data_IF_935603226400
#
_entry.id   IF_935603226400
#
_cell.length_a   1.000
_cell.length_b   1.000
_cell.length_c   1.000
_cell.angle_alpha   90.00
_cell.angle_beta   90.00
_cell.angle_gamma   90.00
#
_symmetry.space_group_name_H-M   'P 1'
#
loop_
_entity.id
_entity.type
_entity.pdbx_description
1 polymer ?
#
# COMPACT_ATOMS: atom_id res chain seq x y z
N UNK A 1 -27.28 -57.20 -9.76
CA UNK A 1 -27.27 -56.17 -10.50
C UNK A 1 -27.61 -55.18 -10.11
N UNK A 2 -26.36 -53.94 -9.98
CA UNK A 2 -26.62 -52.79 -9.63
C UNK A 2 -25.43 -52.77 -8.11
N UNK A 3 -24.26 -52.24 -9.44
CA UNK A 3 -23.08 -52.21 -8.81
C UNK A 3 -22.39 -51.19 -7.59
N UNK A 4 -21.40 -51.05 -7.07
CA UNK A 4 -20.79 -50.58 -5.79
C UNK A 4 -19.78 -49.70 -6.71
N UNK A 5 -19.33 -48.96 -6.43
CA UNK A 5 -18.03 -48.58 -6.90
C UNK A 5 -17.47 -48.12 -5.60
N UNK A 6 -16.82 -48.45 -4.85
CA UNK A 6 -15.64 -47.63 -4.07
C UNK A 6 -14.83 -46.62 -4.36
N UNK A 7 -14.53 -45.84 -3.61
CA UNK A 7 -13.27 -44.79 -4.28
C UNK A 7 -12.72 -44.77 -3.04
N UNK A 8 -11.05 -45.09 -2.99
CA UNK A 8 -10.19 -45.83 -2.11
C UNK A 8 -9.25 -44.31 -2.39
N UNK A 9 -8.63 -43.65 -0.69
CA UNK A 9 -7.93 -43.51 -0.03
C UNK A 9 -7.04 -43.66 -1.22
N UNK A 10 -6.52 -42.45 -1.40
CA UNK A 10 -4.54 -41.98 -1.13
C UNK A 10 -3.99 -41.50 -0.43
N UNK A 11 -3.40 -41.84 0.42
CA UNK A 11 -2.40 -41.28 1.51
C UNK A 11 -0.92 -40.76 0.40
N UNK A 12 -0.06 -40.19 0.91
CA UNK A 12 0.76 -39.53 0.09
C UNK A 12 1.98 -38.97 0.93
N UNK A 13 2.60 -39.19 1.66
CA UNK A 13 3.82 -38.71 2.61
C UNK A 13 4.79 -38.22 1.75
N UNK A 14 5.70 -37.19 2.64
CA UNK A 14 7.16 -36.80 2.90
C UNK A 14 7.13 -35.80 1.74
N UNK A 15 8.08 -34.72 2.78
CA UNK A 15 8.11 -33.11 2.46
C UNK A 15 8.64 -32.82 3.13
N UNK A 16 9.36 -33.10 4.26
CA UNK A 16 10.49 -31.93 5.11
C UNK A 16 11.58 -31.39 4.15
N UNK A 17 11.39 -29.83 5.01
CA UNK A 17 12.33 -29.28 4.74
C UNK A 17 12.29 -27.94 5.56
N UNK A 18 13.43 -27.54 6.60
CA UNK A 18 13.75 -26.79 7.54
C UNK A 18 14.68 -25.79 6.83
N UNK A 19 14.38 -24.69 7.53
CA UNK A 19 15.67 -23.14 7.55
C UNK A 19 15.08 -22.38 6.61
N UNK A 20 15.38 -21.29 7.06
CA UNK A 20 15.57 -20.23 7.09
C UNK A 20 15.06 -18.83 8.28
N UNK A 21 16.14 -19.10 9.06
CA UNK A 21 15.89 -17.50 9.84
C UNK A 21 16.15 -16.25 9.07
N UNK A 22 15.54 -14.91 9.32
CA UNK A 22 16.46 -13.97 9.18
C UNK A 22 15.78 -13.02 10.74
N UNK A 23 16.61 -12.69 11.28
CA UNK A 23 17.12 -12.06 12.39
C UNK A 23 16.22 -10.55 12.43
N UNK A 24 15.83 -10.43 13.98
CA UNK A 24 15.36 -8.85 14.00
C UNK A 24 16.40 -8.10 13.98
N UNK A 25 16.26 -6.32 14.19
CA UNK A 25 16.61 -6.55 15.70
C UNK A 25 15.95 -5.20 16.25
N UNK A 26 15.78 -5.54 17.21
CA UNK A 26 15.15 -5.28 18.63
C UNK A 26 15.26 -3.58 18.92
N UNK A 27 14.21 -3.07 19.31
CA UNK A 27 14.97 -1.73 19.90
C UNK A 27 15.62 -1.70 21.30
N UNK A 28 16.87 -0.99 21.40
CA UNK A 28 17.47 -0.81 22.39
C UNK A 28 17.17 0.50 23.31
N UNK A 29 16.83 1.43 24.20
CA UNK A 29 17.63 2.78 24.92
C UNK A 29 18.83 2.40 25.50
N UNK A 30 19.30 3.51 25.40
CA UNK A 30 19.83 4.45 26.60
C UNK A 30 21.65 4.76 27.01
N UNK A 31 21.77 5.36 27.16
CA UNK A 31 23.17 5.82 28.32
C UNK A 31 24.39 6.13 27.21
N UNK A 32 24.44 8.11 27.36
CA UNK A 32 25.44 8.50 28.01
C UNK A 32 26.89 8.61 28.30
N UNK A 33 27.79 8.26 27.93
CA UNK A 33 28.82 8.90 28.42
C UNK A 33 30.15 9.40 27.39
N UNK A 34 30.90 10.45 28.02
CA UNK A 34 31.37 11.77 27.40
C UNK A 34 32.82 11.04 27.09
N UNK A 35 33.66 11.70 26.26
CA UNK A 35 35.01 11.72 26.11
C UNK A 35 35.40 12.80 25.14
N UNK A 36 35.45 13.71 25.17
CA UNK A 36 36.99 14.82 25.41
C UNK A 36 37.73 14.72 24.10
N UNK A 37 37.48 16.20 23.39
CA UNK A 37 38.57 16.85 22.74
C UNK A 37 40.13 16.04 22.50
N UNK A 38 40.68 16.37 21.37
CA UNK A 38 41.35 16.91 20.57
C UNK A 38 41.87 17.77 19.45
N UNK A 39 41.17 19.22 19.71
CA UNK A 39 41.91 20.05 19.14
C UNK A 39 43.66 20.13 18.67
N UNK A 40 43.53 19.76 17.11
CA UNK A 40 44.64 20.31 16.56
C UNK A 40 44.34 21.03 15.44
N UNK A 41 44.85 22.50 15.41
CA UNK A 41 45.22 23.36 14.87
C UNK A 41 45.89 23.27 13.58
N UNK A 42 45.32 23.98 12.44
CA UNK A 42 45.99 23.99 10.93
C UNK A 42 45.70 25.38 10.99
N UNK A 43 46.43 26.16 10.76
CA UNK A 43 46.04 27.29 10.81
C UNK A 43 46.26 27.93 8.52
N UNK A 44 44.88 28.26 8.29
CA UNK A 44 44.91 28.41 6.61
C UNK A 44 43.67 29.72 6.84
N UNK A 45 44.38 30.72 6.77
CA UNK A 45 44.12 32.17 6.33
C UNK A 45 43.09 32.48 5.32
N UNK A 46 41.56 33.39 5.79
CA UNK A 46 41.48 33.95 5.08
C UNK A 46 40.01 33.21 3.88
N UNK A 47 39.14 32.81 4.87
CA UNK A 47 37.56 32.67 4.32
C UNK A 47 36.93 32.90 5.34
N UNK A 48 36.31 34.16 5.35
CA UNK A 48 35.23 34.60 6.51
C UNK A 48 34.32 33.67 6.61
N UNK A 49 34.33 32.86 7.24
CA UNK A 49 32.79 31.76 7.36
C UNK A 49 31.80 32.69 8.08
N UNK A 50 31.00 32.63 6.73
CA UNK A 50 29.57 33.77 7.25
C UNK A 50 28.46 32.72 7.75
N UNK A 51 28.63 31.37 8.28
CA UNK A 51 27.90 30.67 8.74
C UNK A 51 27.86 30.44 10.32
N UNK A 52 28.57 31.09 10.68
CA UNK A 52 28.68 30.93 12.30
C UNK A 52 27.21 31.20 13.32
N UNK A 53 26.66 32.22 12.96
CA UNK A 53 25.59 32.58 13.40
C UNK A 53 23.85 31.87 13.03
N UNK A 54 23.90 31.48 12.29
CA UNK A 54 22.58 31.14 12.05
C UNK A 54 21.71 29.72 12.83
N UNK A 55 21.02 30.23 13.59
CA UNK A 55 20.20 29.17 14.61
C UNK A 55 19.07 28.49 13.28
N UNK A 56 18.62 28.93 12.50
CA UNK A 56 17.54 28.23 11.31
C UNK A 56 18.76 27.23 10.83
N UNK A 57 18.28 25.73 10.25
CA UNK A 57 18.42 24.46 9.52
C UNK A 57 18.28 25.04 8.15
N UNK A 58 17.18 25.56 7.85
CA UNK A 58 17.34 25.99 6.11
C UNK A 58 18.03 27.51 5.65
N UNK A 59 18.34 28.16 6.52
CA UNK A 59 19.40 29.08 6.60
C UNK A 59 20.85 28.42 6.90
N UNK A 60 21.35 27.46 6.99
CA UNK A 60 22.75 27.10 7.15
C UNK A 60 22.87 26.15 5.93
N UNK A 61 21.53 25.16 5.22
CA UNK A 61 22.04 24.40 4.40
C UNK A 61 22.14 25.43 2.77
N UNK A 62 21.31 26.84 3.18
CA UNK A 62 21.47 27.94 1.91
C UNK A 62 22.53 28.21 1.79
N UNK A 63 23.51 28.65 3.30
CA UNK A 63 24.57 28.74 3.10
C UNK A 63 25.63 28.16 2.52
N UNK A 64 25.56 26.87 3.12
CA UNK A 64 26.89 25.61 2.89
C UNK A 64 26.44 25.76 1.71
N UNK A 65 25.14 25.04 0.65
CA UNK A 65 25.23 25.66 -0.93
C UNK A 65 25.88 26.78 -1.41
N UNK A 66 25.42 27.98 -1.01
CA UNK A 66 26.40 29.00 -1.32
C UNK A 66 28.32 29.19 -1.42
N UNK A 67 28.43 28.37 -0.11
CA UNK A 67 30.01 28.27 0.29
C UNK A 67 30.34 27.03 -0.70
N UNK A 68 29.62 25.75 -1.30
CA UNK A 68 29.87 24.48 -2.09
C UNK A 68 30.08 25.77 -3.74
N UNK A 69 28.88 26.33 -3.66
CA UNK A 69 29.29 26.90 -5.02
C UNK A 69 30.47 28.18 -5.75
N UNK A 70 30.62 28.64 -4.51
CA UNK A 70 31.80 29.89 -4.43
C UNK A 70 33.09 29.11 -4.24
N UNK A 71 33.12 28.11 -3.84
CA UNK A 71 34.42 26.92 -3.86
C UNK A 71 34.71 26.40 -5.45
N UNK A 72 33.42 25.77 -5.92
CA UNK A 72 33.52 25.41 -7.37
C UNK A 72 34.00 26.82 -8.27
N UNK A 73 33.07 27.86 -8.38
CA UNK A 73 33.76 28.99 -8.79
C UNK A 73 34.87 29.18 -8.93
N UNK A 74 35.39 29.46 -7.98
CA UNK A 74 36.71 30.02 -7.27
C UNK A 74 37.45 28.81 -8.07
N UNK A 75 37.49 27.23 -8.27
CA UNK A 75 38.07 26.36 -8.65
C UNK A 75 37.77 26.44 -10.43
N UNK A 76 36.81 27.07 -10.90
CA UNK A 76 37.11 27.33 -12.32
C UNK A 76 38.10 28.37 -13.35
N UNK A 77 37.53 29.43 -12.27
CA UNK A 77 38.18 31.02 -11.98
C UNK A 77 39.84 30.41 -11.97
N UNK A 78 40.91 29.75 -11.83
CA UNK A 78 41.92 29.75 -11.13
C UNK A 78 42.47 28.48 -12.32
N UNK A 79 41.51 28.24 -13.48
CA UNK A 79 41.92 27.20 -14.37
C UNK A 79 42.89 27.98 -15.64
N UNK A 80 44.04 27.54 -15.97
CA UNK A 80 44.62 27.75 -16.61
C UNK A 80 44.50 27.87 -17.95
N UNK A 81 44.54 28.77 -18.88
CA UNK A 81 44.07 29.13 -20.10
C UNK A 81 44.55 28.19 -21.35
N UNK A 82 45.96 27.57 -20.71
CA UNK A 82 46.91 26.84 -21.71
C UNK A 82 47.51 25.93 -20.63
N UNK A 83 47.35 24.67 -21.24
CA UNK A 83 48.04 23.30 -20.31
C UNK A 83 49.27 22.90 -20.72
N UNK A 84 50.56 23.75 -20.16
CA UNK A 84 51.77 23.56 -20.86
C UNK A 84 52.10 21.97 -20.06
N UNK A 85 53.72 21.19 -20.90
CA UNK A 85 54.04 20.34 -20.17
C UNK A 85 54.13 20.52 -18.55
N UNK A 86 54.27 21.47 -18.09
CA UNK A 86 54.69 21.79 -17.27
C UNK A 86 53.53 21.55 -16.13
N UNK A 87 52.55 21.75 -16.53
CA UNK A 87 50.80 21.64 -15.99
C UNK A 87 50.57 19.86 -16.14
N UNK A 88 51.33 19.29 -17.29
CA UNK A 88 50.56 17.87 -17.28
C UNK A 88 51.89 17.32 -15.93
N UNK A 89 53.07 17.83 -15.87
CA UNK A 89 53.81 17.18 -14.81
C UNK A 89 53.41 17.58 -13.17
N UNK A 90 52.58 18.82 -13.17
CA UNK A 90 52.93 19.16 -12.14
C UNK A 90 50.78 17.98 -11.64
N UNK A 91 50.36 18.49 -12.10
CA UNK A 91 48.80 17.86 -12.18
C UNK A 91 48.20 16.69 -12.14
N UNK A 92 48.81 15.70 -12.95
CA UNK A 92 49.31 14.42 -13.65
C UNK A 92 48.07 14.88 -14.75
N UNK A 93 48.56 13.51 -15.71
CA UNK A 93 47.59 13.43 -16.92
C UNK A 93 46.24 13.32 -17.31
N UNK A 94 45.44 13.10 -16.12
CA UNK A 94 44.09 13.29 -15.78
C UNK A 94 43.46 14.40 -15.88
N UNK A 95 43.93 15.31 -14.84
CA UNK A 95 43.26 16.39 -14.74
C UNK A 95 43.53 17.38 -15.52
N UNK A 96 44.96 17.19 -16.03
CA UNK A 96 45.61 18.08 -17.48
C UNK A 96 45.06 18.01 -18.55
N UNK A 97 44.66 16.56 -18.93
CA UNK A 97 43.91 16.66 -19.74
C UNK A 97 42.23 16.99 -20.14
N UNK A 98 41.55 16.73 -18.61
CA UNK A 98 40.39 17.56 -18.52
C UNK A 98 40.44 18.77 -18.42
N UNK A 99 40.86 19.65 -18.21
CA UNK A 99 41.43 20.80 -18.13
C UNK A 99 41.95 21.77 -19.16
N UNK A 100 42.33 20.88 -20.23
CA UNK A 100 42.59 21.23 -21.87
C UNK A 100 41.27 20.62 -22.48
N UNK A 101 40.66 19.79 -22.34
CA UNK A 101 39.20 19.35 -23.17
C UNK A 101 38.29 20.74 -22.28
N UNK A 102 38.03 21.40 -21.01
CA UNK A 102 37.34 22.24 -20.93
C UNK A 102 37.57 23.88 -21.62
N UNK A 103 38.77 23.61 -21.64
CA UNK A 103 39.71 25.44 -22.82
C UNK A 103 38.92 24.84 -24.22
N UNK A 104 39.61 23.89 -24.77
CA UNK A 104 38.61 23.45 -26.07
C UNK A 104 36.99 23.96 -26.37
N UNK A 105 36.69 23.20 -24.90
CA UNK A 105 34.98 23.67 -24.98
C UNK A 105 34.72 25.33 -24.79
N UNK A 106 35.29 25.32 -24.30
CA UNK A 106 34.99 27.07 -23.50
C UNK A 106 35.27 27.74 -25.15
N UNK A 107 36.98 27.54 -25.62
CA UNK A 107 36.89 28.71 -27.49
C UNK A 107 36.30 27.86 -28.34
N UNK A 108 35.16 26.61 -28.45
CA UNK A 108 34.41 27.10 -29.28
C UNK A 108 33.08 27.34 -28.56
N UNK A 109 32.63 27.33 -27.80
CA UNK A 109 31.60 28.12 -26.74
C UNK A 109 31.83 29.88 -27.00
N UNK A 110 32.23 30.00 -27.03
CA UNK A 110 33.21 31.46 -27.38
C UNK A 110 32.36 31.98 -28.82
N UNK A 111 32.87 30.83 -29.88
CA UNK A 111 33.09 31.07 -31.34
C UNK A 111 31.46 30.02 -32.03
N UNK A 112 30.75 29.30 -31.34
CA UNK A 112 29.53 29.18 -32.08
C UNK A 112 28.06 29.65 -31.85
N UNK A 113 27.65 29.91 -32.65
CA UNK A 113 26.28 30.77 -32.23
C UNK A 113 25.35 29.76 -32.09
N UNK A 114 25.34 28.43 -31.80
CA UNK A 114 24.50 27.73 -31.56
C UNK A 114 24.93 26.58 -30.38
N UNK A 115 24.14 27.15 -29.02
CA UNK A 115 24.55 26.88 -27.87
C UNK A 115 24.18 25.30 -27.35
N UNK A 116 23.24 24.85 -27.05
CA UNK A 116 22.50 23.55 -26.45
C UNK A 116 23.09 22.50 -26.23
N UNK A 117 24.56 22.00 -27.69
CA UNK A 117 24.87 20.52 -27.10
C UNK A 117 26.29 21.18 -26.36
N UNK A 118 27.08 22.24 -26.90
CA UNK A 118 28.14 22.27 -26.36
C UNK A 118 28.51 23.06 -25.53
N UNK A 119 27.39 23.83 -24.30
CA UNK A 119 26.99 23.72 -23.57
C UNK A 119 26.87 23.07 -22.68
N UNK A 120 26.60 21.47 -22.83
CA UNK A 120 26.20 20.58 -21.60
C UNK A 120 27.14 19.84 -21.82
N UNK A 121 28.08 19.56 -22.78
CA UNK A 121 29.84 19.31 -22.66
C UNK A 121 30.34 19.87 -22.02
N UNK A 122 30.47 20.90 -21.74
CA UNK A 122 31.06 21.88 -21.19
C UNK A 122 30.77 22.11 -19.98
N UNK A 123 29.81 21.67 -19.13
CA UNK A 123 29.06 22.04 -17.80
C UNK A 123 30.04 20.44 -17.43
N UNK A 124 29.48 19.14 -18.11
CA UNK A 124 30.27 17.88 -18.41
C UNK A 124 31.58 18.00 -17.65
N UNK A 125 32.26 18.35 -18.53
CA UNK A 125 33.75 18.97 -18.46
C UNK A 125 33.95 19.28 -17.04
N UNK A 126 33.48 20.80 -16.85
CA UNK A 126 33.53 21.53 -15.23
C UNK A 126 33.55 20.55 -14.31
N UNK A 127 32.30 19.41 -14.09
CA UNK A 127 31.50 18.77 -13.30
C UNK A 127 33.00 17.96 -13.08
N UNK A 128 33.90 17.19 -14.07
CA UNK A 128 34.60 16.78 -14.16
C UNK A 128 35.87 17.19 -13.20
N UNK A 129 36.29 17.96 -13.62
CA UNK A 129 37.73 19.16 -13.19
C UNK A 129 37.32 19.49 -11.39
N UNK A 130 36.08 20.24 -11.44
CA UNK A 130 35.40 20.24 -10.46
C UNK A 130 35.83 18.97 -9.30
N UNK A 131 35.09 17.81 -9.76
CA UNK A 131 35.51 16.73 -9.07
C UNK A 131 36.83 15.98 -8.65
N UNK A 132 37.43 16.09 -9.31
CA UNK A 132 38.69 16.10 -9.38
C UNK A 132 39.37 16.71 -8.36
N UNK A 133 39.73 17.84 -8.15
CA UNK A 133 40.11 19.18 -7.28
C UNK A 133 39.59 19.12 -5.77
N UNK A 134 38.30 18.65 -5.95
CA UNK A 134 37.16 18.74 -4.61
C UNK A 134 37.79 17.44 -4.19
N UNK A 135 38.31 16.28 -4.57
CA UNK A 135 38.77 14.85 -3.94
C UNK A 135 39.93 14.39 -3.52
N UNK A 136 41.16 15.28 -4.25
CA UNK A 136 42.16 15.70 -4.23
C UNK A 136 42.70 17.32 -3.76
N UNK A 137 43.05 17.33 -2.60
CA UNK A 137 43.28 18.75 -1.97
C UNK A 137 44.63 19.08 -2.27
N UNK A 138 45.59 17.73 -2.81
CA UNK A 138 47.34 17.95 -3.04
C UNK A 138 46.89 18.61 -4.92
N UNK A 139 46.34 18.24 -5.46
CA UNK A 139 46.15 18.48 -6.51
C UNK A 139 45.58 20.07 -6.92
N UNK A 140 44.95 20.28 -5.74
CA UNK A 140 44.40 21.76 -5.65
C UNK A 140 45.68 22.69 -5.34
N UNK A 141 46.30 22.41 -4.19
CA UNK A 141 47.57 23.24 -3.80
C UNK A 141 48.43 23.20 -5.08
N UNK A 142 48.69 22.33 -6.12
CA UNK A 142 49.46 22.13 -7.49
C UNK A 142 48.88 23.28 -8.06
N UNK A 143 47.92 23.20 -8.32
CA UNK A 143 47.27 24.15 -9.46
C UNK A 143 46.93 25.47 -8.94
N UNK A 144 47.45 25.76 -7.63
CA UNK A 144 47.76 27.04 -6.77
C UNK A 144 48.78 27.43 -6.75
N UNK A 145 50.10 26.47 -6.76
CA UNK A 145 51.18 26.97 -7.09
C UNK A 145 51.62 26.98 -8.69
N UNK A 146 50.90 26.18 -9.45
CA UNK A 146 51.28 26.83 -10.89
C UNK A 146 50.68 27.86 -11.48
N UNK A 147 49.33 28.23 -10.65
CA UNK A 147 49.01 29.83 -10.80
C UNK A 147 49.97 31.07 -9.87
N UNK A 148 50.69 31.07 -9.11
CA UNK A 148 51.09 32.28 -8.44
C UNK A 148 52.30 32.04 -9.57
N UNK A 149 53.06 30.94 -9.98
CA UNK A 149 54.41 31.06 -11.03
C UNK A 149 53.84 31.85 -12.44
N UNK A 150 52.86 31.74 -12.86
CA UNK A 150 52.12 32.84 -14.11
C UNK A 150 52.06 33.86 -14.12
N UNK A 151 51.84 34.52 -13.03
CA UNK A 151 51.43 35.88 -12.54
C UNK A 151 52.34 37.08 -12.12
N UNK A 152 53.69 35.95 -12.22
CA UNK A 152 55.18 36.52 -12.01
C UNK A 152 55.69 36.76 -13.32
N UNK A 153 55.15 35.87 -14.21
CA UNK A 153 55.59 36.28 -15.37
C UNK A 153 55.47 37.31 -16.16
N UNK A 154 53.75 37.89 -16.32
CA UNK A 154 53.07 38.53 -16.66
C UNK A 154 53.25 39.98 -16.32
N UNK A 155 53.52 40.41 -15.14
CA UNK A 155 54.27 41.52 -14.16
C UNK A 155 55.49 41.92 -14.72
N UNK A 156 56.62 41.12 -15.52
CA UNK A 156 57.27 41.12 -16.50
C UNK A 156 57.35 41.67 -17.61
N UNK A 157 56.30 41.33 -18.34
CA UNK A 157 56.20 41.89 -19.10
C UNK A 157 55.90 43.23 -19.59
N UNK A 158 54.67 43.36 -18.83
CA UNK A 158 54.13 45.30 -18.80
C UNK A 158 55.28 46.07 -18.59
N UNK A 159 56.18 45.91 -17.76
CA UNK A 159 57.42 46.73 -17.56
C UNK A 159 58.52 46.91 -18.80
N UNK A 160 58.33 46.65 -19.96
CA UNK A 160 59.27 46.30 -20.93
C UNK A 160 58.35 47.59 -22.29
N UNK A 161 57.61 48.15 -22.38
CA UNK A 161 56.55 48.92 -22.98
C UNK A 161 56.22 50.32 -22.77
N UNK A 162 57.44 51.07 -22.00
CA UNK A 162 56.72 52.29 -21.25
C UNK A 162 57.95 53.16 -21.20
N UNK A 163 58.48 53.31 -21.68
CA UNK A 163 60.00 54.14 -22.30
C UNK A 163 60.26 54.65 -24.09
N UNK A 164 59.18 56.08 -23.97
CA UNK A 164 59.84 56.77 -25.19
C UNK A 164 58.62 57.84 -25.47
N UNK A 165 59.88 59.03 -25.68
CA UNK A 165 58.84 60.44 -25.86
C UNK A 165 58.48 61.23 -24.93
N UNK A 166 59.67 62.16 -24.69
CA UNK A 166 59.69 63.21 -24.22
C UNK A 166 60.86 64.40 -24.51
N UNK A 167 60.62 65.78 -25.19
CA UNK A 167 61.75 66.62 -25.58
C UNK A 167 61.55 67.79 -26.56
N UNK A 168 61.63 68.94 -25.84
CA UNK A 168 61.97 70.13 -26.31
C UNK A 168 61.10 71.03 -27.21
N UNK A 169 61.49 72.17 -27.37
CA UNK A 169 62.03 73.12 -26.41
C UNK A 169 61.42 74.67 -27.10
N UNK A 170 61.68 75.32 -26.30
CA UNK A 170 61.39 77.10 -26.67
C UNK A 170 62.11 78.04 -27.32
N UNK A 171 61.06 78.97 -27.89
CA UNK A 171 62.30 80.44 -28.19
C UNK A 171 61.87 81.35 -29.35
N UNK A 172 61.55 82.87 -29.03
CA UNK A 172 61.37 83.73 -29.26
C UNK A 172 63.18 84.42 -30.06
N UNK A 173 62.37 84.86 -31.37
CA UNK A 173 63.03 86.27 -31.27
C UNK A 173 63.02 87.35 -32.42
N UNK A 174 62.50 88.67 -31.99
CA UNK A 174 62.38 89.81 -33.02
C UNK A 174 64.18 90.64 -33.06
N UNK A 175 64.42 91.69 -33.40
CA UNK A 175 64.13 92.88 -34.09
C UNK A 175 64.72 93.99 -35.61
N UNK A 176 64.31 94.82 -35.93
CA UNK A 176 64.46 96.31 -35.67
C UNK A 176 64.53 97.11 -36.86
N UNK A 177 63.32 98.17 -36.69
CA UNK A 177 63.05 99.94 -36.68
C UNK A 177 63.68 100.29 -37.93
N UNK A 178 63.39 100.14 -38.62
CA UNK A 178 62.62 101.57 -39.87
C UNK A 178 61.24 101.24 -39.95
N UNK A 179 60.77 100.53 -39.11
CA UNK A 179 58.76 100.56 -39.17
C UNK A 179 58.41 101.74 -38.54
N UNK A 180 58.95 102.43 -37.23
CA UNK A 180 58.37 103.15 -36.13
C UNK A 180 56.66 104.23 -36.98
N UNK A 181 56.74 104.57 -38.38
CA UNK A 181 56.02 105.56 -38.63
C UNK A 181 54.44 104.42 -39.25
N UNK A 182 54.97 103.43 -39.92
CA UNK A 182 54.21 102.04 -40.33
C UNK A 182 54.29 101.62 -38.92
N UNK A 183 54.44 101.83 -38.13
CA UNK A 183 54.85 100.93 -36.22
C UNK A 183 53.62 101.97 -36.00
N UNK A 184 53.26 103.42 -35.94
CA UNK A 184 52.47 103.84 -35.59
C UNK A 184 50.70 103.37 -35.94
N UNK A 185 50.69 103.70 -37.26
CA UNK A 185 49.32 103.08 -38.04
C UNK A 185 49.03 101.19 -38.00
N UNK A 186 49.81 100.64 -37.99
CA UNK A 186 50.04 99.31 -37.67
C UNK A 186 49.47 99.40 -35.93
N UNK A 187 50.41 100.33 -34.75
CA UNK A 187 49.83 100.20 -33.56
C UNK A 187 48.48 100.75 -33.25
N UNK A 188 47.78 101.76 -34.13
CA UNK A 188 46.16 102.03 -34.11
C UNK A 188 45.85 100.77 -34.90
N UNK A 189 46.24 100.43 -35.86
CA UNK A 189 45.68 99.17 -36.60
C UNK A 189 45.53 97.75 -35.61
N UNK A 190 46.37 97.93 -35.20
CA UNK A 190 46.83 96.90 -33.69
C UNK A 190 45.90 96.91 -32.62
N UNK A 191 45.90 98.40 -32.37
CA UNK A 191 44.88 98.76 -30.82
C UNK A 191 43.61 98.82 -31.83
N UNK A 192 43.30 98.88 -32.57
CA UNK A 192 41.85 98.73 -33.14
C UNK A 192 41.45 97.39 -33.40
N UNK A 193 42.51 96.28 -33.85
CA UNK A 193 42.29 95.12 -34.41
C UNK A 193 42.33 94.62 -32.84
N UNK A 194 43.36 95.16 -32.05
CA UNK A 194 43.15 94.66 -30.38
C UNK A 194 41.95 94.83 -29.56
N UNK A 195 41.40 96.03 -29.78
CA UNK A 195 39.88 96.27 -29.28
C UNK A 195 39.11 95.78 -30.08
N UNK A 196 39.00 95.12 -31.22
CA UNK A 196 37.87 94.58 -31.46
C UNK A 196 38.28 93.39 -31.61
N UNK A 197 39.48 92.60 -31.01
CA UNK A 197 39.46 91.75 -30.88
C UNK A 197 39.07 91.32 -29.03
N UNK A 198 39.63 92.13 -28.53
CA UNK A 198 38.76 92.37 -26.80
C UNK A 198 37.49 92.32 -27.15
N UNK A 199 36.70 93.19 -27.80
CA UNK A 199 35.20 92.96 -28.02
C UNK A 199 34.92 91.94 -28.10
N UNK A 200 35.74 90.99 -29.21
CA UNK A 200 34.73 89.93 -29.80
C UNK A 200 35.09 88.64 -28.83
N UNK A 201 36.45 88.47 -27.84
CA UNK A 201 37.01 88.05 -26.84
C UNK A 201 35.96 88.16 -25.83
N UNK A 202 35.32 89.18 -25.29
CA UNK A 202 34.30 89.63 -24.23
C UNK A 202 32.85 88.82 -24.75
N UNK A 203 32.74 89.38 -26.19
CA UNK A 203 31.47 89.25 -26.62
C UNK A 203 31.26 87.40 -26.68
N UNK A 204 31.99 87.03 -27.33
CA UNK A 204 32.34 85.27 -27.63
C UNK A 204 32.53 84.53 -25.92
N UNK A 205 32.86 85.22 -24.88
CA UNK A 205 32.93 85.13 -23.60
C UNK A 205 31.74 84.57 -22.84
N UNK A 206 30.68 85.80 -23.06
CA UNK A 206 30.02 86.59 -22.17
C UNK A 206 28.96 85.16 -23.46
N UNK A 207 28.69 85.06 -24.60
CA UNK A 207 27.96 84.41 -25.34
C UNK A 207 28.21 82.74 -24.98
N UNK A 208 29.30 82.42 -24.69
CA UNK A 208 29.65 80.93 -23.71
C UNK A 208 29.06 81.19 -22.73
N UNK A 209 29.43 81.74 -22.26
CA UNK A 209 28.72 82.05 -20.34
C UNK A 209 26.89 81.56 -20.72
N UNK A 210 26.46 82.30 -21.65
CA UNK A 210 24.96 82.00 -21.71
C UNK A 210 24.85 80.66 -22.73
N UNK A 211 25.53 80.47 -23.32
CA UNK A 211 25.08 78.88 -23.56
C UNK A 211 25.76 78.04 -22.32
N UNK A 212 26.54 77.75 -21.53
CA UNK A 212 26.52 77.23 -20.69
C UNK A 212 25.81 77.25 -19.67
N UNK A 213 25.03 78.40 -19.58
CA UNK A 213 23.50 78.66 -18.25
C UNK A 213 22.53 78.02 -19.27
N UNK A 214 22.61 77.80 -20.32
CA UNK A 214 21.17 77.34 -21.18
C UNK A 214 21.47 75.74 -20.83
N UNK A 215 23.08 75.20 -21.06
CA UNK A 215 23.07 73.72 -20.92
C UNK A 215 23.39 73.12 -19.50
N UNK A 216 23.32 74.30 -18.44
CA UNK A 216 23.19 74.16 -17.17
C UNK A 216 21.65 73.70 -17.11
N UNK A 217 20.82 74.95 -17.43
CA UNK A 217 19.47 74.70 -17.02
C UNK A 217 18.85 73.54 -17.73
N UNK A 218 19.54 73.06 -18.67
CA UNK A 218 18.92 71.43 -19.59
C UNK A 218 19.38 70.43 -18.84
N UNK A 219 20.80 70.27 -17.95
CA UNK A 219 21.06 69.65 -17.06
C UNK A 219 20.16 68.93 -16.01
N UNK A 220 19.78 70.30 -15.67
CA UNK A 220 19.04 70.35 -14.00
C UNK A 220 17.77 69.94 -14.23
N UNK A 221 16.92 70.39 -15.26
CA UNK A 221 15.49 69.48 -16.00
C UNK A 221 16.23 67.85 -16.33
N UNK A 222 16.95 67.52 -16.82
CA UNK A 222 17.07 66.17 -17.19
C UNK A 222 17.12 65.71 -15.83
N UNK A 223 18.23 66.35 -14.29
CA UNK A 223 18.26 65.06 -13.34
C UNK A 223 17.18 65.60 -12.69
N UNK A 224 16.30 66.42 -12.98
CA UNK A 224 14.48 66.77 -12.23
C UNK A 224 13.89 65.50 -12.51
N UNK A 225 13.66 65.75 -14.15
CA UNK A 225 13.04 64.34 -14.63
C UNK A 225 13.77 62.94 -13.84
N UNK A 226 14.85 62.55 -14.08
CA UNK A 226 15.67 61.29 -13.29
C UNK A 226 14.73 60.90 -11.57
N UNK A 227 15.14 62.01 -11.28
CA UNK A 227 14.84 62.47 -9.84
C UNK A 227 13.18 61.53 -9.71
N UNK A 228 12.41 62.46 -10.28
CA UNK A 228 11.07 62.42 -10.53
C UNK A 228 10.61 60.63 -10.75
N UNK A 229 11.41 60.21 -11.97
CA UNK A 229 11.26 58.69 -12.94
C UNK A 229 11.95 57.65 -12.03
N UNK A 230 13.26 57.89 -10.99
CA UNK A 230 13.34 57.34 -9.85
C UNK A 230 12.40 57.19 -8.56
N UNK A 231 11.98 58.11 -8.40
CA UNK A 231 10.97 58.16 -7.20
C UNK A 231 9.75 57.21 -7.68
N UNK A 232 8.74 57.38 -8.73
CA UNK A 232 8.03 56.56 -9.31
C UNK A 232 8.20 55.01 -9.66
N UNK A 233 9.66 55.01 -10.22
CA UNK A 233 10.09 53.45 -9.55
C UNK A 233 10.30 53.20 -8.51
N UNK A 234 10.43 53.65 -7.47
CA UNK A 234 10.51 53.61 -6.08
C UNK A 234 8.96 52.68 -5.67
N UNK A 235 8.25 53.68 -6.06
CA UNK A 235 6.94 53.60 -5.65
C UNK A 235 6.39 52.32 -5.99
N UNK A 236 6.34 52.16 -7.11
CA UNK A 236 5.60 51.06 -7.83
C UNK A 236 6.23 49.79 -7.73
N UNK A 237 7.38 49.62 -7.26
CA UNK A 237 8.27 48.34 -6.97
C UNK A 237 7.81 48.53 -5.28
N UNK A 238 7.58 48.97 -4.30
CA UNK A 238 7.24 48.75 -3.05
C UNK A 238 5.80 48.50 -3.50
N UNK A 239 4.70 49.20 -4.45
CA UNK A 239 3.45 48.31 -4.47
C UNK A 239 3.38 47.28 -4.96
N UNK A 240 4.38 46.89 -5.45
CA UNK A 240 4.33 45.38 -6.21
C UNK A 240 4.74 44.52 -5.27
N UNK A 241 5.90 44.82 -4.71
CA UNK A 241 6.24 44.06 -3.04
C UNK A 241 5.27 43.90 -2.34
N UNK A 242 4.11 44.94 -1.84
CA UNK A 242 2.99 44.94 -1.15
C UNK A 242 1.96 43.82 -1.46
N UNK A 243 1.82 44.04 -2.68
CA UNK A 243 0.93 43.12 -3.46
C UNK A 243 1.15 41.99 -3.39
N UNK A 244 2.13 41.13 -3.91
CA UNK A 244 3.23 40.22 -3.95
C UNK A 244 3.41 40.14 -2.53
N UNK A 245 3.32 40.44 -1.02
CA UNK A 245 2.97 39.88 0.01
C UNK A 245 1.66 39.29 0.95
N UNK A 246 0.86 40.11 0.06
CA UNK A 246 -0.32 40.09 0.44
C UNK A 246 -0.73 38.65 -0.22
N UNK A 247 -0.69 38.56 -1.81
CA UNK A 247 -0.68 37.20 -2.31
C UNK A 247 -0.56 35.92 -1.64
N UNK A 248 0.72 36.02 -1.46
CA UNK A 248 1.63 35.16 -0.58
C UNK A 248 0.92 34.95 0.46
N UNK A 249 0.90 35.42 1.74
CA UNK A 249 0.25 35.65 2.86
C UNK A 249 -1.70 34.92 2.74
N UNK A 250 -2.05 35.78 1.31
CA UNK A 250 -3.63 35.16 1.12
C UNK A 250 -3.31 33.51 1.01
N UNK A 251 -2.40 33.10 0.15
CA UNK A 251 -2.09 31.91 -0.75
C UNK A 251 -1.60 31.13 0.44
N UNK A 252 -1.21 31.10 1.50
CA UNK A 252 -0.70 30.33 2.54
C UNK A 252 -1.88 29.89 3.38
N UNK A 253 -2.60 30.93 3.87
CA UNK A 253 -3.48 30.53 4.55
C UNK A 253 -4.91 30.34 3.93
N UNK A 254 -5.09 30.16 2.52
CA UNK A 254 -5.84 29.17 1.86
C UNK A 254 -5.33 27.95 1.69
N UNK A 255 -4.07 27.64 1.62
CA UNK A 255 -3.61 26.24 1.54
C UNK A 255 -3.75 25.86 2.98
N UNK A 256 -3.17 26.53 4.11
CA UNK A 256 -3.28 26.32 5.69
C UNK A 256 -4.69 25.28 5.78
N UNK A 257 -5.83 26.11 5.77
CA UNK A 257 -7.34 25.97 5.96
C UNK A 257 -7.49 24.74 4.82
N UNK A 258 -7.02 24.65 3.84
CA UNK A 258 -7.55 23.06 3.07
C UNK A 258 -6.47 22.21 3.40
N UNK A 259 -5.39 22.17 3.71
CA UNK A 259 -4.61 20.94 4.44
C UNK A 259 -5.40 20.15 5.81
N UNK A 260 -5.31 21.52 6.80
CA UNK A 260 -6.34 21.20 8.05
C UNK A 260 -7.59 20.33 8.10
N UNK A 261 -8.53 21.05 6.57
CA UNK A 261 -9.82 20.21 5.82
C UNK A 261 -9.43 18.95 5.45
N UNK A 262 -8.46 18.79 4.91
CA UNK A 262 -7.84 17.07 4.30
C UNK A 262 -7.60 16.42 5.57
N UNK A 263 -6.80 17.23 6.38
CA UNK A 263 -6.48 16.27 7.55
C UNK A 263 -7.94 15.48 8.54
N UNK A 264 -8.72 16.07 8.86
CA UNK A 264 -9.89 16.48 9.62
C UNK A 264 -10.59 15.34 8.82
N UNK A 265 -10.83 15.40 7.64
CA UNK A 265 -11.61 14.71 6.72
C UNK A 265 -10.89 13.24 6.91
N UNK A 266 -9.36 13.25 6.82
CA UNK A 266 -8.75 11.80 6.85
C UNK A 266 -8.93 11.40 7.82
N UNK A 267 -8.82 11.77 9.12
CA UNK A 267 -8.91 11.39 10.87
C UNK A 267 -10.53 11.07 10.56
N UNK A 268 -11.49 11.19 9.70
CA UNK A 268 -12.75 10.79 10.02
C UNK A 268 -13.15 9.75 9.24
N UNK A 269 -12.64 9.57 8.26
CA UNK A 269 -12.37 8.53 7.37
C UNK A 269 -12.07 7.37 8.07
N UNK A 270 -10.02 7.60 8.79
CA UNK A 270 -9.67 6.50 9.66
C UNK A 270 -10.41 5.95 10.88
N UNK A 271 -11.14 6.90 11.75
CA UNK A 271 -11.88 6.32 12.72
C UNK A 271 -13.37 5.91 11.91
N UNK A 272 -13.74 6.05 10.94
CA UNK A 272 -15.09 5.29 10.40
C UNK A 272 -14.59 4.15 9.70
N UNK A 273 -13.36 4.00 8.96
CA UNK A 273 -13.25 2.66 8.49
C UNK A 273 -12.88 1.92 9.57
N UNK A 274 -12.41 2.01 10.84
CA UNK A 274 -11.66 0.93 12.19
C UNK A 274 -13.13 1.13 12.64
N UNK A 275 -14.29 1.44 12.26
CA UNK A 275 -15.59 1.53 13.29
C UNK A 275 -16.14 0.46 12.53
N UNK A 276 -16.16 0.60 10.96
CA UNK A 276 -16.30 -0.47 10.15
C UNK A 276 -16.05 -2.06 10.35
N UNK A 277 -14.47 -2.08 10.64
CA UNK A 277 -13.85 -3.02 10.14
C UNK A 277 -14.12 -4.03 11.80
N UNK A 278 -14.24 -2.82 12.86
CA UNK A 278 -14.60 -3.75 14.49
C UNK A 278 -16.19 -4.15 14.53
N UNK A 279 -16.85 -3.52 13.90
CA UNK A 279 -18.18 -3.81 13.51
C UNK A 279 -18.56 -5.27 12.92
N UNK A 280 -17.95 -5.06 11.90
CA UNK A 280 -17.72 -6.49 10.96
C UNK A 280 -17.07 -7.77 11.36
N UNK A 281 -15.79 -7.85 12.22
CA UNK A 281 -15.20 -8.69 13.53
C UNK A 281 -16.61 -9.16 14.32
N UNK A 282 -16.95 -8.28 15.07
CA UNK A 282 -18.36 -8.65 16.23
C UNK A 282 -19.48 -9.14 15.10
N UNK A 283 -19.72 -8.95 14.16
CA UNK A 283 -20.87 -10.09 13.10
C UNK A 283 -20.29 -11.40 12.81
N UNK A 284 -18.79 -11.24 12.62
CA UNK A 284 -18.81 -12.48 12.17
C UNK A 284 -18.22 -13.59 13.39
N UNK A 285 -18.08 -12.91 14.34
CA UNK A 285 -18.01 -14.06 15.70
C UNK A 285 -19.82 -14.23 16.37
N UNK A 286 -20.72 -13.27 16.47
CA UNK A 286 -22.13 -13.40 16.28
C UNK A 286 -22.25 -14.97 15.32
N UNK A 287 -21.83 -14.24 14.04
CA UNK A 287 -22.61 -15.17 12.79
C UNK A 287 -21.76 -17.15 13.30
N UNK A 288 -20.49 -17.06 14.13
CA UNK A 288 -20.00 -18.27 14.50
C UNK A 288 -20.96 -18.97 15.69
N UNK A 289 -21.13 -18.06 16.55
CA UNK A 289 -21.84 -18.40 17.88
C UNK A 289 -23.32 -18.78 17.28
N UNK A 290 -24.09 -18.47 16.31
CA UNK A 290 -25.16 -18.64 15.74
C UNK A 290 -24.90 -20.25 14.95
N UNK A 291 -23.74 -20.40 14.14
CA UNK A 291 -23.80 -21.56 13.12
C UNK A 291 -23.71 -23.14 14.59
N UNK A 292 -22.25 -22.23 15.34
CA UNK A 292 -22.41 -23.37 16.39
C UNK A 292 -23.09 -23.84 17.58
N UNK A 293 -24.76 -22.95 17.48
CA UNK A 293 -25.78 -23.46 18.40
C UNK A 293 -27.11 -23.85 17.10
N UNK A 294 -26.49 -23.68 15.68
CA UNK A 294 -27.20 -24.15 14.85
C UNK A 294 -27.02 -25.66 14.31
N UNK A 295 -25.61 -25.94 14.81
CA UNK A 295 -25.46 -27.27 14.46
C UNK A 295 -25.27 -28.28 16.25
N UNK A 296 -25.37 -27.67 16.62
CA UNK A 296 -25.63 -28.06 17.72
C UNK A 296 -27.46 -28.59 18.49
N UNK A 297 -28.40 -27.79 17.71
CA UNK A 297 -29.32 -27.96 17.66
C UNK A 297 -30.22 -29.15 16.30
N UNK A 298 -29.07 -28.96 15.45
CA UNK A 298 -29.25 -30.23 14.15
C UNK A 298 -28.78 -31.39 14.94
N UNK A 299 -27.88 -31.38 15.55
CA UNK A 299 -27.73 -32.72 16.23
C UNK A 299 -28.20 -33.36 16.97
N UNK A 300 -29.11 -32.22 18.12
CA UNK A 300 -29.57 -32.87 19.23
C UNK A 300 -30.94 -33.66 18.39
N UNK A 301 -31.69 -32.86 17.50
CA UNK A 301 -32.82 -33.55 15.91
C UNK A 301 -32.23 -34.64 15.62
N UNK A 302 -31.14 -34.97 15.53
CA UNK A 302 -30.37 -36.34 14.66
C UNK A 302 -30.39 -37.15 15.90
N UNK A 303 -30.46 -37.23 16.89
CA UNK A 303 -30.43 -37.98 18.56
C UNK A 303 -31.74 -38.60 18.23
N UNK A 304 -32.89 -37.72 18.44
CA UNK A 304 -34.36 -37.39 18.04
C UNK A 304 -34.90 -38.55 17.56
N UNK A 305 -34.32 -38.76 16.50
CA UNK A 305 -34.90 -39.16 15.32
C UNK A 305 -34.41 -40.27 15.53
N UNK A 306 -32.95 -40.52 15.40
CA UNK A 306 -32.32 -42.27 15.55
C UNK A 306 -33.08 -43.00 16.90
N UNK A 307 -33.03 -41.95 17.86
CA UNK A 307 -33.94 -42.38 19.42
C UNK A 307 -35.40 -42.97 18.34
N UNK A 308 -35.90 -42.65 17.81
CA UNK A 308 -37.36 -43.05 17.94
C UNK A 308 -37.14 -44.04 16.72
N UNK A 309 -36.61 -44.15 15.58
CA UNK A 309 -36.19 -45.00 14.71
C UNK A 309 -36.09 -46.39 15.22
N UNK A 310 -35.13 -46.63 16.09
CA UNK A 310 -34.66 -47.51 17.43
C UNK A 310 -36.17 -47.91 17.79
N UNK A 311 -36.76 -47.37 18.30
CA UNK A 311 -38.23 -47.27 19.04
C UNK A 311 -38.46 -48.02 18.55
N UNK A 312 -39.14 -47.51 17.20
CA UNK A 312 -40.24 -48.16 16.12
C UNK A 312 -39.42 -49.58 15.95
N UNK A 313 -38.29 -49.70 15.36
CA UNK A 313 -37.53 -51.02 15.01
C UNK A 313 -38.02 -52.01 16.05
N UNK A 314 -38.03 -51.66 17.57
CA UNK A 314 -38.31 -52.66 18.86
C UNK A 314 -39.77 -52.95 18.66
N UNK A 315 -40.47 -51.93 18.03
CA UNK A 315 -41.67 -52.14 18.51
C UNK A 315 -42.57 -53.38 17.36
N UNK A 316 -41.53 -52.92 16.23
CA UNK A 316 -42.30 -53.36 14.84
C UNK A 316 -41.43 -55.02 15.09
N UNK A 317 -40.06 -55.44 15.84
CA UNK A 317 -39.86 -56.44 16.55
C UNK A 317 -40.95 -57.51 17.64
N UNK A 318 -41.02 -56.77 18.22
CA UNK A 318 -42.13 -57.20 19.42
C UNK A 318 -43.69 -57.31 18.37
N UNK A 319 -44.34 -56.84 17.83
CA UNK A 319 -45.06 -57.31 17.38
C UNK A 319 -45.06 -58.44 16.22
N UNK A 320 -44.32 -58.81 15.56
CA UNK A 320 -43.61 -59.32 14.37
C UNK A 320 -43.05 -60.68 15.47
N UNK A 321 -43.21 -60.65 16.50
CA UNK A 321 -42.83 -61.96 18.12
C UNK A 321 -44.59 -62.40 18.15
N UNK A 322 -45.04 -61.36 18.11
CA UNK A 322 -46.15 -61.97 19.07
C UNK A 322 -46.98 -62.20 17.86
N UNK A 323 -46.70 -61.91 16.95
CA UNK A 323 -47.83 -62.76 15.81
C UNK A 323 -47.61 -64.27 14.90
N UNK A 324 -45.85 -63.87 15.56
CA UNK A 324 -45.28 -65.38 15.46
C UNK A 324 -46.02 -66.60 16.38
N UNK A 325 -46.18 -65.82 17.80
CA UNK A 325 -47.09 -66.37 18.70
C UNK A 325 -48.60 -67.09 18.81
N UNK A 326 -48.89 -65.63 18.08
CA UNK A 326 -50.50 -65.95 17.73
C UNK A 326 -50.25 -66.86 16.73
N UNK A 327 -50.14 -67.04 15.97
CA UNK A 327 -50.32 -68.43 14.43
C UNK A 327 -49.85 -69.35 14.98
N UNK A 328 -48.94 -69.85 15.84
CA UNK A 328 -48.29 -71.14 16.60
C UNK A 328 -49.75 -71.26 17.35
N UNK A 329 -50.18 -70.44 18.82
CA UNK A 329 -51.52 -70.70 19.27
C UNK A 329 -52.81 -71.17 18.46
N UNK A 330 -52.87 -70.19 17.55
CA UNK A 330 -54.06 -70.41 16.46
C UNK A 330 -53.95 -72.04 15.79
N UNK A 331 -52.54 -72.28 15.33
CA UNK A 331 -52.26 -73.83 14.78
C UNK A 331 -53.05 -75.00 15.91
N UNK A 332 -52.12 -75.21 17.00
CA UNK A 332 -52.37 -75.55 17.84
C UNK A 332 -54.04 -76.00 18.52
N UNK A 333 -54.96 -74.53 18.74
CA UNK A 333 -56.16 -74.51 18.60
C UNK A 333 -57.10 -75.39 17.57
N UNK A 334 -56.25 -75.50 16.30
CA UNK A 334 -57.30 -75.81 15.15
C UNK A 334 -56.34 -77.54 15.37
N UNK A 335 -55.63 -77.70 15.82
CA UNK A 335 -54.85 -79.57 15.86
C UNK A 335 -55.93 -80.03 17.68
N UNK A 336 -56.49 -79.13 18.04
CA UNK A 336 -56.61 -79.86 19.09
C UNK A 336 -58.43 -79.52 19.01
N UNK A 337 -59.09 -78.64 18.16
CA UNK A 337 -60.47 -78.67 17.78
C UNK A 337 -60.90 -79.94 16.63
N UNK A 338 -59.81 -79.95 16.20
CA UNK A 338 -59.70 -81.38 15.10
C UNK A 338 -59.71 -82.86 15.79
N UNK A 339 -58.95 -82.78 16.84
CA UNK A 339 -58.90 -84.10 17.92
C UNK A 339 -60.35 -84.22 18.44
N UNK A 340 -60.73 -83.15 19.02
CA UNK A 340 -61.92 -83.27 19.94
C UNK A 340 -63.30 -83.34 18.41
N UNK A 341 -63.20 -83.20 17.76
CA UNK A 341 -64.41 -83.81 16.62
C UNK A 341 -64.11 -84.77 16.52
N UNK A 342 -63.13 -85.53 16.37
CA UNK A 342 -62.68 -87.05 16.19
C UNK A 342 -63.38 -87.82 16.92
N UNK A 343 -63.01 -87.41 18.52
CA UNK A 343 -63.13 -88.22 19.59
C UNK A 343 -64.65 -87.64 19.90
N UNK A 344 -65.22 -86.92 19.45
CA UNK A 344 -67.04 -86.58 19.71
C UNK A 344 -67.14 -87.70 18.78
N UNK A 345 -66.97 -87.92 17.71
CA UNK A 345 -67.54 -88.87 17.20
C UNK A 345 -67.07 -90.23 17.07
N UNK A 346 -66.14 -90.90 17.97
CA UNK A 346 -65.96 -91.42 18.46
C UNK A 346 -67.27 -92.32 19.45
N UNK A 347 -67.61 -91.31 20.59
CA UNK A 347 -68.17 -91.13 21.31
C UNK A 347 -69.61 -91.19 20.88
N UNK A 348 -70.35 -90.44 20.23
CA UNK A 348 -71.48 -90.79 19.46
C UNK A 348 -71.49 -92.17 18.88
N UNK A 349 -70.30 -92.93 18.30
CA UNK A 349 -70.72 -93.97 17.78
C UNK A 349 -71.22 -95.22 19.16
N UNK A 350 -70.15 -94.97 20.02
CA UNK A 350 -70.31 -95.97 21.43
C UNK A 350 -72.03 -95.50 21.92
N UNK A 351 -72.25 -94.32 21.93
CA UNK A 351 -73.47 -93.54 22.61
C UNK A 351 -74.98 -94.77 21.67
N UNK A 352 -74.74 -94.57 20.44
CA UNK A 352 -75.50 -95.00 19.49
C UNK A 352 -75.71 -96.63 19.73
N UNK A 353 -74.49 -97.57 20.32
CA UNK A 353 -74.33 -99.00 20.08
C UNK A 353 -74.97 -99.08 21.33
N UNK A 354 -74.45 -98.58 22.71
CA UNK A 354 -74.86 -98.74 22.97
C UNK A 354 -76.63 -98.28 23.42
N UNK A 355 -77.40 -97.43 22.92
CA UNK A 355 -78.46 -97.52 22.92
C UNK A 355 -79.58 -98.27 22.13
N UNK A 356 -78.70 -98.89 20.96
CA UNK A 356 -78.99 -100.00 20.29
C UNK A 356 -78.73 -101.20 20.92
N UNK A 357 -77.88 -101.36 21.49
CA UNK A 357 -77.88 -102.73 23.05
C UNK A 357 -79.25 -102.43 24.18
N UNK A 358 -79.43 -101.52 24.13
CA UNK A 358 -80.67 -101.05 25.20
C UNK A 358 -81.67 -101.63 24.61
N UNK A 359 -81.88 -101.21 23.63
CA UNK A 359 -83.41 -101.51 22.87
C UNK A 359 -83.52 -102.87 21.97
N UNK A 360 -82.43 -103.33 21.78
CA UNK A 360 -82.37 -105.16 22.08
C UNK A 360 -82.55 -106.08 22.62
N UNK A 361 -82.12 -105.32 24.18
CA UNK A 361 -81.89 -105.80 25.48
C UNK A 361 -83.74 -106.19 25.97
N UNK A 362 -83.96 -105.25 25.54
CA UNK A 362 -85.74 -104.40 25.85
C UNK A 362 -86.33 -105.41 25.05
N UNK A 363 -86.18 -105.59 24.00
CA UNK A 363 -86.81 -106.20 23.04
C UNK A 363 -86.51 -107.79 23.05
N UNK A 364 -85.81 -108.44 23.22
CA UNK A 364 -85.74 -109.35 24.07
C UNK A 364 -86.29 -109.77 25.56
N UNK A 365 -85.97 -109.15 26.32
CA UNK A 365 -86.71 -108.77 27.33
C UNK A 365 -88.61 -108.79 27.22
N UNK A 366 -89.02 -107.88 26.69
CA UNK A 366 -90.22 -107.96 26.12
C UNK A 366 -90.85 -109.63 25.51
N UNK A 367 -89.99 -110.12 24.50
CA UNK A 367 -90.16 -111.40 23.45
C UNK A 367 -90.39 -111.95 24.59
N UNK A 368 -89.56 -112.37 25.30
CA UNK A 368 -89.11 -113.52 26.66
C UNK A 368 -90.62 -113.52 27.40
N UNK A 369 -90.53 -112.04 28.34
CA UNK A 369 -92.09 -112.12 29.15
C UNK A 369 -93.27 -112.54 28.41
N UNK A 370 -93.36 -111.99 27.04
CA UNK A 370 -94.75 -112.09 26.35
C UNK A 370 -94.36 -114.04 26.33
N UNK A 371 -93.37 -114.47 25.94
CA UNK A 371 -93.22 -116.15 25.65
C UNK A 371 -93.48 -116.81 26.41
N UNK A 372 -93.22 -116.35 28.03
CA UNK A 372 -93.47 -117.00 29.24
C UNK A 372 -94.91 -116.68 29.34
N UNK A 373 -95.65 -116.22 29.19
CA UNK A 373 -97.16 -115.88 29.74
C UNK A 373 -98.20 -116.73 28.21
N UNK A 374 -97.10 -116.93 27.58
CA UNK A 374 -98.34 -117.55 26.50
C UNK A 374 -98.00 -119.13 26.51
N UNK A 375 -96.95 -119.27 27.48
CA UNK A 375 -96.72 -120.79 27.72
C UNK A 375 -97.48 -121.35 29.00
N UNK A 376 -97.45 -120.42 30.10
CA UNK A 376 -98.14 -120.53 31.18
C UNK A 376 -99.56 -120.35 30.39
N UNK A 377 -99.94 -119.54 29.76
CA UNK A 377 -101.27 -119.93 29.21
C UNK A 377 -101.71 -120.88 28.99
N UNK A 378 -101.01 -121.44 27.48
CA UNK A 378 -101.03 -122.72 27.13
C UNK A 378 -101.23 -123.61 27.80
N UNK A 379 -100.28 -123.86 29.32
CA UNK A 379 -100.22 -125.17 30.19
C UNK A 379 -101.29 -125.06 30.64
N UNK A 380 -102.34 -123.85 31.19
CA UNK A 380 -103.52 -123.57 32.03
C UNK A 380 -104.83 -123.78 30.80
N UNK A 381 -104.33 -123.61 29.79
CA UNK A 381 -105.43 -124.34 28.88
C UNK A 381 -105.52 -125.80 28.64
N UNK A 382 -104.74 -126.46 28.59
CA UNK A 382 -104.15 -128.06 28.57
C UNK A 382 -105.02 -128.38 29.35
N UNK A 383 -104.44 -128.31 30.54
CA UNK A 383 -105.04 -128.41 32.33
C UNK A 383 -106.40 -128.32 31.79
N UNK A 384 -107.33 -127.43 31.24
CA UNK A 384 -108.80 -127.31 30.75
C UNK A 384 -109.03 -128.19 30.08
N UNK A 385 -108.31 -128.61 29.17
CA UNK A 385 -108.79 -129.57 27.95
C UNK A 385 -108.43 -131.05 28.22
N UNK A 386 -107.62 -131.19 29.62
CA UNK A 386 -107.88 -132.61 29.57
C UNK A 386 -109.09 -133.10 30.83
N UNK A 387 -109.31 -131.71 31.29
CA UNK A 387 -110.96 -131.66 32.24
C UNK A 387 -111.71 -132.19 31.22
N UNK A 388 -112.68 -132.31 30.06
CA UNK A 388 -113.26 -131.93 29.35
C UNK A 388 -113.61 -133.43 28.14
N UNK A 389 -112.99 -134.52 28.57
CA UNK A 389 -113.11 -135.44 27.95
C UNK A 389 -113.37 -136.95 28.63
N UNK A 390 -113.75 -136.63 29.70
CA UNK A 390 -114.10 -137.95 30.70
C UNK A 390 -115.47 -137.00 31.89
N UNK A 391 -116.90 -137.47 31.19
CA UNK A 391 -117.97 -137.88 32.07
C UNK A 391 -119.47 -137.65 31.51
N UNK A 392 -119.67 -138.87 30.63
CA UNK A 392 -121.33 -138.81 29.99
C UNK A 392 -121.32 -140.30 30.33
N UNK A 393 -121.56 -140.68 31.22
CA UNK A 393 -121.81 -142.19 31.58
C UNK A 393 -122.43 -142.78 33.55
N UNK A 394 -123.55 -142.61 33.44
CA UNK A 394 -124.56 -143.89 34.14
C UNK A 394 -124.25 -143.05 35.75
N UNK A 395 -126.03 -142.53 36.17
CA UNK A 395 -127.29 -143.46 36.87
C UNK A 395 -126.30 -144.42 37.99
N UNK A 396 -126.70 -144.52 39.22
CA UNK A 396 -128.25 -144.62 40.00
C UNK A 396 -127.75 -144.48 41.49
N UNK A 397 -128.90 -144.22 42.13
CA UNK A 397 -129.44 -144.27 43.91
C UNK A 397 -128.34 -143.69 44.90
N UNK A 398 -128.82 -142.66 45.67
CA UNK A 398 -130.43 -142.76 45.75
C UNK A 398 -130.83 -141.08 46.12
#
# INVERSE_FOLDING_TARGET
QGGTAGTQSRQGSAGSHPAQAINSPTKHHAAVAGAQTTTLGGAHAGHASIGASLTDVHAQRIVAVLNEVLSKVDIVMSLPPVVDRRAHNMLGGDLAGEIERYNDLKRQVNHASSHDSTTLDMQNSIRNVCRILLHDPDKRQQLSIYNAHDVNQSSMRRSILAMDADGGDDDAANPSARHVQAEMDVLKQLLASCKLLTVDKLTRSAQDEENKKLELQRVVEREKKIRDELKDIKQTAEDVARRLEMRTKSKEESDSVSYSERESTCKTKSSNCKRSSRANCAHREEELNLRKRRFKVESEVDAWISKYDQDMEEKQAELDDLSAIYAEEKAQLDDLQSKYDELNKEYQKIMDERRWHEVCAMKIQALWRGYKVRKEMREANDKKRKGSKSAKGKKKKK
#
